data_IF_432589977220
#
_entry.id   IF_432589977220
#
_cell.length_a   1.000
_cell.length_b   1.000
_cell.length_c   1.000
_cell.angle_alpha   90.00
_cell.angle_beta   90.00
_cell.angle_gamma   90.00
#
_symmetry.space_group_name_H-M   'P 1'
#
loop_
_entity.id
_entity.type
_entity.pdbx_description
1 polymer ?
#
# COMPACT_ATOMS: atom_id res chain seq x y z
N UNK A 1 -8.10 -0.16 13.54
CA UNK A 1 -6.59 0.86 13.76
C UNK A 1 -7.47 1.99 13.71
N UNK A 2 -6.57 2.66 14.90
CA UNK A 2 -6.82 4.23 14.68
C UNK A 2 -5.53 5.36 14.21
N UNK A 3 -4.58 4.70 13.97
CA UNK A 3 -3.90 5.69 13.49
C UNK A 3 -3.61 5.34 11.88
N UNK A 4 -2.97 6.59 11.42
CA UNK A 4 -2.31 6.20 9.87
C UNK A 4 -1.37 4.98 9.65
N UNK A 5 -0.36 5.02 10.83
CA UNK A 5 0.49 3.98 9.97
C UNK A 5 0.02 2.68 10.48
N UNK A 6 -0.64 2.66 11.45
CA UNK A 6 -1.80 0.85 11.58
C UNK A 6 -2.91 1.01 10.59
N UNK A 7 -3.42 1.97 9.96
CA UNK A 7 -4.52 1.84 9.11
C UNK A 7 -4.07 1.42 7.83
N UNK A 8 -2.65 1.40 7.39
CA UNK A 8 -1.56 1.86 6.58
C UNK A 8 -1.30 -0.03 6.34
N UNK A 9 -0.56 -0.41 7.65
CA UNK A 9 -0.25 -1.85 7.76
C UNK A 9 -1.52 -2.49 7.57
N UNK A 10 -2.60 -2.55 8.07
CA UNK A 10 -3.79 -3.47 7.72
C UNK A 10 -3.95 -3.37 6.43
N UNK A 11 -4.27 -2.03 5.35
CA UNK A 11 -4.23 -2.39 4.32
C UNK A 11 -3.59 -2.98 3.09
N UNK A 12 -1.98 -3.42 3.57
CA UNK A 12 -1.21 -3.58 3.03
C UNK A 12 -1.28 -5.10 3.38
N UNK A 13 -1.60 -5.61 4.63
CA UNK A 13 -1.63 -7.20 4.96
C UNK A 13 -2.88 -7.53 4.09
N UNK A 14 -4.04 -7.05 4.05
CA UNK A 14 -5.28 -7.00 3.27
C UNK A 14 -5.02 -7.75 1.60
N UNK A 15 -3.91 -6.76 1.29
CA UNK A 15 -3.56 -6.93 0.19
C UNK A 15 -2.72 -8.26 -0.34
N UNK A 16 -1.75 -8.25 0.70
CA UNK A 16 -1.08 -9.44 0.46
C UNK A 16 -1.55 -10.53 0.57
N UNK A 17 -2.53 -10.76 1.35
CA UNK A 17 -3.58 -11.19 1.14
C UNK A 17 -4.47 -11.67 -0.14
N UNK A 18 -5.27 -10.81 -0.66
CA UNK A 18 -5.92 -10.84 -1.69
C UNK A 18 -4.81 -11.55 -2.93
N UNK A 19 -3.20 -11.29 -2.98
CA UNK A 19 -2.43 -11.14 -4.17
C UNK A 19 -2.22 -13.03 -3.73
N UNK A 20 -1.92 -13.03 -2.66
CA UNK A 20 -1.77 -14.95 -2.24
C UNK A 20 -3.42 -15.72 -2.93
N UNK A 21 -4.32 -15.12 -3.10
CA UNK A 21 -5.42 -16.05 -3.64
C UNK A 21 -5.18 -16.18 -4.97
N UNK A 22 -4.35 -15.42 -5.62
CA UNK A 22 -4.14 -15.25 -7.29
C UNK A 22 -2.79 -15.79 -7.58
N UNK A 23 -1.91 -16.27 -6.63
CA UNK A 23 -0.47 -16.47 -6.88
C UNK A 23 0.45 -15.49 -7.70
N UNK A 24 0.31 -14.86 -6.08
CA UNK A 24 1.05 -13.47 -6.42
C UNK A 24 1.33 -13.23 -5.48
N UNK A 25 1.98 -11.81 -4.96
CA UNK A 25 2.34 -11.55 -3.77
C UNK A 25 3.15 -10.12 -4.11
N UNK A 26 3.68 -9.59 -2.43
CA UNK A 26 4.24 -7.85 -2.83
C UNK A 26 5.06 -7.68 -3.92
N UNK A 27 6.11 -8.85 -3.98
CA UNK A 27 6.87 -8.75 -5.07
C UNK A 27 6.62 -8.72 -6.57
N UNK A 28 5.21 -8.49 -6.79
CA UNK A 28 4.55 -8.13 -8.48
C UNK A 28 4.11 -7.27 -8.41
N UNK A 29 3.98 -6.53 -7.14
CA UNK A 29 3.25 -4.94 -7.14
C UNK A 29 3.97 -3.70 -8.51
N UNK A 30 3.53 -3.97 -9.30
CA UNK A 30 4.30 -2.29 -9.90
C UNK A 30 3.55 -1.09 -10.41
N UNK A 31 2.43 -0.69 -9.41
CA UNK A 31 2.12 0.45 -9.49
C UNK A 31 1.32 0.06 -7.71
N UNK A 32 1.41 1.57 -7.10
CA UNK A 32 0.89 1.87 -5.70
C UNK A 32 0.18 3.71 -6.25
N UNK A 33 -1.40 3.65 -5.61
CA UNK A 33 -1.82 4.68 -5.73
C UNK A 33 -2.74 4.66 -4.29
N UNK A 34 -1.94 6.02 -3.46
CA UNK A 34 -2.67 6.34 -2.30
C UNK A 34 -3.57 7.67 -2.20
N UNK A 35 -4.63 7.64 -1.67
CA UNK A 35 -5.37 8.73 -1.22
C UNK A 35 -5.30 8.58 -0.03
N UNK A 36 -5.23 9.69 0.35
CA UNK A 36 -4.56 10.39 2.30
C UNK A 36 -5.88 11.43 2.58
N UNK A 37 -7.02 12.10 2.97
CA UNK A 37 -7.44 13.07 3.79
C UNK A 37 -6.43 13.80 4.44
N UNK A 38 -6.00 13.60 5.52
CA UNK A 38 -5.03 14.48 6.21
C UNK A 38 -3.22 14.64 5.11
N UNK A 39 -2.84 15.50 4.80
CA UNK A 39 -2.09 16.18 4.70
C UNK A 39 -0.92 15.58 5.25
N UNK A 40 -0.95 15.93 6.86
CA UNK A 40 -0.06 15.45 7.69
C UNK A 40 0.42 14.31 7.80
N UNK A 41 -0.40 13.16 7.52
CA UNK A 41 -0.42 11.53 7.71
C UNK A 41 0.58 11.17 6.42
N UNK A 42 0.50 11.78 5.39
CA UNK A 42 1.37 11.89 3.98
C UNK A 42 3.23 10.78 4.38
N UNK A 43 3.58 11.38 5.02
CA UNK A 43 4.75 10.86 6.01
C UNK A 43 4.64 9.54 6.19
N UNK A 44 3.83 9.98 7.41
CA UNK A 44 3.73 8.67 8.18
C UNK A 44 3.33 7.44 6.73
N UNK A 45 2.30 7.19 6.44
CA UNK A 45 2.11 6.33 5.33
C UNK A 45 2.93 6.18 4.52
N UNK A 46 3.96 7.11 4.20
CA UNK A 46 5.42 7.13 2.40
C UNK A 46 6.22 5.97 3.51
N UNK A 47 6.38 6.05 4.36
CA UNK A 47 7.22 5.57 5.54
C UNK A 47 7.14 3.56 5.85
N UNK A 48 5.41 3.53 6.55
CA UNK A 48 5.06 2.40 5.81
C UNK A 48 5.18 1.55 4.86
N UNK A 49 4.70 2.15 3.64
CA UNK A 49 4.98 1.67 2.37
C UNK A 49 6.32 1.58 2.19
N UNK A 50 7.09 2.46 2.16
CA UNK A 50 8.20 2.38 2.11
C UNK A 50 9.40 1.05 2.30
N UNK A 51 8.65 1.10 3.77
CA UNK A 51 9.28 -0.40 4.16
C UNK A 51 8.91 -1.42 3.98
N UNK A 52 7.97 -1.60 3.36
CA UNK A 52 6.59 -3.00 3.01
C UNK A 52 7.18 -3.43 1.42
N UNK A 53 7.26 -1.99 0.50
CA UNK A 53 6.78 -2.40 -0.44
C UNK A 53 8.42 -1.51 -1.46
N UNK A 54 9.44 -0.90 -0.57
CA UNK A 54 10.30 -0.31 -1.36
C UNK A 54 11.00 -1.39 -2.26
N UNK A 55 11.19 -2.31 -1.60
CA UNK A 55 12.14 -3.47 -2.31
C UNK A 55 11.81 -3.59 -4.38
N UNK A 56 10.23 -3.25 -3.99
CA UNK A 56 9.82 -3.64 -5.34
C UNK A 56 9.66 -2.38 -6.36
N UNK A 57 10.14 -1.35 -6.22
CA UNK A 57 10.77 -0.24 -6.19
C UNK A 57 9.18 0.05 -7.86
N UNK A 58 8.07 0.07 -6.89
CA UNK A 58 6.78 0.56 -7.57
C UNK A 58 6.59 1.79 -7.65
N UNK A 59 6.19 1.91 -8.82
CA UNK A 59 5.40 3.68 -9.98
C UNK A 59 4.79 4.02 -8.21
N UNK A 60 4.40 5.38 -8.11
CA UNK A 60 3.64 5.72 -6.62
C UNK A 60 2.82 7.04 -7.34
N UNK A 61 1.85 7.15 -6.83
CA UNK A 61 0.98 8.00 -7.22
C UNK A 61 0.29 8.12 -5.71
N UNK A 62 0.47 9.76 -4.95
CA UNK A 62 -0.10 9.75 -3.64
C UNK A 62 -0.98 11.03 -3.75
N UNK A 63 -1.99 11.21 -3.92
CA UNK A 63 -3.03 12.03 -3.45
C UNK A 63 -3.92 12.31 -2.13
N UNK A 64 -3.83 13.56 -2.04
CA UNK A 64 -4.76 14.46 -0.84
C UNK A 64 -6.59 14.55 -1.35
N UNK A 65 -7.05 13.50 -0.73
CA UNK A 65 -8.48 13.39 -1.11
C UNK A 65 -9.42 13.21 -0.24
N UNK A 66 -10.14 13.68 0.19
CA UNK A 66 -11.64 13.26 1.04
C UNK A 66 -11.71 11.67 0.87
N UNK A 67 -11.97 10.65 1.17
CA UNK A 67 -12.61 9.51 1.45
C UNK A 67 -13.89 9.46 2.19
N UNK A 68 -14.72 7.87 0.80
CA UNK A 68 -15.84 7.77 1.68
C UNK A 68 -16.04 7.60 3.03
N UNK A 69 -15.29 6.38 3.78
CA UNK A 69 -15.69 6.09 4.74
C UNK A 69 -15.22 6.97 5.86
N UNK A 70 -15.57 7.28 6.60
CA UNK A 70 -15.42 7.65 8.01
C UNK A 70 -14.58 7.18 9.05
N UNK A 71 -13.48 7.88 9.67
CA UNK A 71 -12.17 7.82 10.36
C UNK A 71 -11.47 7.05 8.96
N UNK A 72 -11.39 6.87 7.83
CA UNK A 72 -10.22 6.18 7.25
C UNK A 72 -9.52 7.81 6.70
N UNK A 73 -8.17 7.01 7.56
CA UNK A 73 -6.66 7.47 6.94
C UNK A 73 -6.02 7.43 5.98
N UNK A 74 -6.56 6.93 5.24
CA UNK A 74 -6.10 5.71 4.22
C UNK A 74 -6.78 5.43 3.29
N UNK A 75 -6.19 5.27 1.95
CA UNK A 75 -6.80 4.55 0.68
C UNK A 75 -5.90 3.70 0.21
N UNK A 76 -5.50 2.60 -0.21
CA UNK A 76 -4.79 2.16 -1.27
C UNK A 76 -4.68 1.63 -2.30
N UNK A 77 -4.32 1.52 -3.47
CA UNK A 77 -4.48 0.69 -4.95
C UNK A 77 -3.68 0.06 -5.23
N UNK A 78 -3.82 -0.86 -5.65
CA UNK A 78 -2.34 -1.78 -6.14
C UNK A 78 -2.50 -1.98 -7.37
N UNK A 79 -1.86 -2.07 -8.64
CA UNK A 79 -1.42 -2.85 -9.88
C UNK A 79 -0.52 -3.83 -9.53
N UNK A 80 -0.86 -5.38 -9.94
CA UNK A 80 0.73 -6.16 -9.41
C UNK A 80 0.47 -7.33 -11.05
N UNK A 81 1.62 -7.07 -11.48
CA UNK A 81 1.80 -8.61 -12.37
C UNK A 81 2.55 -10.03 -12.13
N UNK A 82 1.35 -10.79 -12.05
CA UNK A 82 2.08 -12.14 -11.80
C UNK A 82 3.13 -12.54 -11.95
N UNK A 83 4.03 -12.88 -10.95
CA UNK A 83 5.68 -13.37 -11.74
C UNK A 83 6.40 -12.45 -12.24
N UNK A 84 6.24 -10.93 -12.27
CA UNK A 84 7.17 -9.92 -12.79
C UNK A 84 8.19 -9.65 -11.60
N UNK A 85 7.61 -9.91 -10.10
CA UNK A 85 8.23 -8.98 -9.59
C UNK A 85 9.60 -10.70 -8.79
N UNK A 86 10.57 -10.49 -8.09
CA UNK A 86 11.62 -11.17 -7.51
C UNK A 86 11.21 -11.22 -6.00
N UNK A 87 11.03 -12.59 -5.08
CA UNK A 87 10.33 -12.23 -3.69
C UNK A 87 11.97 -11.68 -3.49
N UNK A 88 11.38 -10.62 -1.81
CA UNK A 88 12.25 -10.20 -0.98
C UNK A 88 13.74 -11.30 -0.38
N UNK A 89 14.45 -10.57 -0.31
CA UNK A 89 15.33 -11.56 0.29
C UNK A 89 15.17 -11.05 1.63
N UNK A 90 15.92 -12.34 2.31
CA UNK A 90 15.54 -12.18 3.84
C UNK A 90 17.51 -12.16 4.25
#
# INVERSE_FOLDING_TARGET
ADGAAAQTQIALDMIEAALKKADSGLQDIVRVRVYVPDPNDVMTISTVLKDSLGFTKPANTTVCAPLAVPGAHVEIEVDAIRGSGTPREV
#
